data_IF_185794979776
#
_entry.id   IF_185794979776
#
_cell.length_a   1.000
_cell.length_b   1.000
_cell.length_c   1.000
_cell.angle_alpha   90.00
_cell.angle_beta   90.00
_cell.angle_gamma   90.00
#
_symmetry.space_group_name_H-M   'P 1'
#
loop_
_entity.id
_entity.type
_entity.pdbx_description
1 polymer ?
#
# COMPACT_ATOMS: atom_id res chain seq x y z
N UNK A 1 35.36 18.93 62.14
CA UNK A 1 33.76 18.91 62.49
C UNK A 1 32.76 19.12 61.15
N UNK A 2 33.62 20.68 60.87
CA UNK A 2 32.61 21.44 59.59
C UNK A 2 32.77 20.57 58.20
N UNK A 3 33.64 19.35 58.07
CA UNK A 3 33.38 18.77 57.06
C UNK A 3 32.40 17.82 56.29
N UNK A 4 31.75 16.99 57.71
CA UNK A 4 30.81 16.30 57.98
C UNK A 4 29.06 17.07 57.61
N UNK A 5 29.36 17.85 57.95
CA UNK A 5 27.81 18.60 57.68
C UNK A 5 27.70 19.31 56.74
N UNK A 6 28.65 19.28 55.73
CA UNK A 6 28.45 19.78 54.71
C UNK A 6 27.68 18.41 53.17
N UNK A 7 28.61 17.03 54.18
CA UNK A 7 28.35 15.84 52.92
C UNK A 7 26.81 15.41 53.30
N UNK A 8 26.26 15.81 54.30
CA UNK A 8 25.14 15.47 54.71
C UNK A 8 23.64 16.38 54.18
N UNK A 9 24.06 17.66 54.18
CA UNK A 9 23.23 18.56 52.98
C UNK A 9 23.05 18.36 51.67
N UNK A 10 24.24 17.42 51.07
CA UNK A 10 24.29 17.30 49.73
C UNK A 10 23.62 15.78 49.31
N UNK A 11 23.62 15.26 50.32
CA UNK A 11 22.72 13.72 50.24
C UNK A 11 21.01 13.83 51.06
N UNK A 12 20.95 15.34 51.58
CA UNK A 12 19.56 15.25 51.28
C UNK A 12 18.71 16.01 50.22
N UNK A 13 19.56 16.71 49.31
CA UNK A 13 19.08 16.65 47.90
C UNK A 13 19.08 16.23 47.17
N UNK A 14 19.58 14.55 46.87
CA UNK A 14 19.72 13.72 46.28
C UNK A 14 18.50 13.24 46.92
N UNK A 15 17.47 12.87 47.86
CA UNK A 15 16.11 12.40 48.26
C UNK A 15 14.83 13.06 47.84
N UNK A 16 15.52 14.30 46.84
CA UNK A 16 13.74 15.01 47.01
C UNK A 16 13.32 14.51 45.70
N UNK A 17 14.44 14.27 44.97
CA UNK A 17 14.12 13.88 43.41
C UNK A 17 12.91 12.63 42.98
N UNK A 18 12.99 12.26 43.53
CA UNK A 18 12.06 10.73 43.51
C UNK A 18 10.23 11.02 44.39
N UNK A 19 9.77 11.77 43.61
CA UNK A 19 8.15 11.65 42.85
C UNK A 19 7.61 10.58 42.66
N UNK A 20 7.88 9.69 43.31
CA UNK A 20 7.36 7.94 43.12
C UNK A 20 5.87 7.91 42.87
N UNK A 21 6.11 7.96 41.38
CA UNK A 21 4.82 6.97 40.98
C UNK A 21 4.37 6.11 41.22
N UNK A 22 3.46 6.69 41.98
CA UNK A 22 2.47 5.06 43.11
C UNK A 22 2.09 4.34 42.16
N UNK A 23 1.99 3.34 41.48
CA UNK A 23 1.55 2.49 40.76
C UNK A 23 -0.28 2.10 41.69
N UNK A 24 -0.97 2.79 42.59
CA UNK A 24 -2.02 2.65 43.27
C UNK A 24 -3.19 2.61 41.65
N UNK A 25 -3.56 1.12 41.56
CA UNK A 25 -5.14 1.04 40.51
C UNK A 25 -5.96 1.63 41.19
N UNK A 26 -6.45 1.83 42.40
CA UNK A 26 -7.45 2.88 42.62
C UNK A 26 -7.53 4.15 42.64
N UNK A 27 -5.99 5.31 43.18
CA UNK A 27 -5.67 6.80 42.74
C UNK A 27 -6.11 6.58 41.37
N UNK A 28 -5.20 5.79 40.43
CA UNK A 28 -5.49 5.97 39.12
C UNK A 28 -6.94 5.82 38.60
N UNK A 29 -7.72 5.14 39.12
CA UNK A 29 -9.42 5.13 38.76
C UNK A 29 -10.05 6.17 39.02
N UNK A 30 -9.61 6.41 40.61
CA UNK A 30 -10.65 7.81 40.87
C UNK A 30 -10.27 9.26 40.31
N UNK A 31 -8.81 9.35 39.50
CA UNK A 31 -8.34 10.37 38.97
C UNK A 31 -9.18 10.49 37.34
N UNK A 32 -8.75 9.04 37.06
CA UNK A 32 -9.66 8.76 35.40
C UNK A 32 -11.32 9.43 35.61
N UNK A 33 -12.30 8.93 36.48
CA UNK A 33 -13.19 8.59 36.79
C UNK A 33 -13.69 10.39 36.75
N UNK A 34 -13.11 10.65 38.17
CA UNK A 34 -12.87 12.68 38.10
C UNK A 34 -13.04 13.45 36.93
N UNK A 35 -11.38 13.34 36.43
CA UNK A 35 -11.42 13.69 35.05
C UNK A 35 -12.02 13.75 34.21
N UNK A 36 -12.70 12.27 33.93
CA UNK A 36 -13.70 12.31 32.54
C UNK A 36 -15.28 12.74 33.12
N UNK A 37 -15.59 13.05 34.41
CA UNK A 37 -16.83 13.82 34.44
C UNK A 37 -16.45 14.98 34.68
N UNK A 38 -15.63 15.51 34.88
CA UNK A 38 -15.61 17.27 34.60
C UNK A 38 -15.54 17.11 33.30
N UNK A 39 -15.01 16.75 32.27
CA UNK A 39 -14.55 16.84 30.72
C UNK A 39 -16.12 16.67 30.27
N UNK A 40 -16.93 15.81 30.91
CA UNK A 40 -18.41 15.49 30.63
C UNK A 40 -19.53 16.56 30.81
N UNK A 41 -19.20 16.99 32.49
CA UNK A 41 -19.78 18.42 32.82
C UNK A 41 -19.40 19.63 31.73
N UNK A 42 -18.42 19.62 30.57
CA UNK A 42 -17.84 20.31 30.32
C UNK A 42 -17.20 21.98 31.39
N UNK A 43 -16.21 21.55 32.62
CA UNK A 43 -16.04 22.00 33.72
C UNK A 43 -14.26 22.08 33.77
N UNK A 44 -13.59 22.34 32.33
CA UNK A 44 -12.48 22.36 32.14
C UNK A 44 -11.47 22.69 33.13
N UNK A 45 -11.77 23.94 34.30
CA UNK A 45 -10.67 23.91 34.38
C UNK A 45 -10.80 22.97 35.99
N UNK A 46 -11.61 22.44 36.15
CA UNK A 46 -11.69 21.38 37.09
C UNK A 46 -11.08 20.29 36.90
N UNK A 47 -11.53 19.92 35.47
CA UNK A 47 -10.30 18.68 34.84
C UNK A 47 -8.94 18.78 34.64
N UNK A 48 -8.32 20.50 34.31
CA UNK A 48 -6.97 20.72 34.42
C UNK A 48 -6.71 20.32 35.91
N UNK A 49 -7.25 20.23 37.59
CA UNK A 49 -6.44 20.18 38.57
C UNK A 49 -6.47 18.49 38.40
N UNK A 50 -6.90 17.81 37.80
CA UNK A 50 -6.61 15.81 37.47
C UNK A 50 -5.57 15.96 36.80
N UNK A 51 -4.87 16.59 36.22
CA UNK A 51 -3.59 16.56 34.87
C UNK A 51 -2.55 17.02 35.75
N UNK A 52 -1.17 16.41 35.16
CA UNK A 52 -0.34 17.25 35.52
C UNK A 52 0.09 18.60 35.11
N UNK A 53 1.16 19.55 36.05
CA UNK A 53 1.18 21.04 35.65
C UNK A 53 1.87 21.38 34.41
N UNK A 54 2.79 20.46 33.91
CA UNK A 54 3.38 20.03 32.82
C UNK A 54 2.31 19.56 31.22
N UNK A 55 1.61 18.66 31.43
CA UNK A 55 0.86 18.74 30.66
C UNK A 55 -0.65 19.72 30.76
N UNK A 56 -0.83 20.42 31.97
CA UNK A 56 -2.10 21.36 31.51
C UNK A 56 -1.58 22.27 30.87
N UNK A 57 -0.32 22.82 30.82
CA UNK A 57 -0.01 24.19 30.74
C UNK A 57 -0.12 23.89 29.15
N UNK A 58 0.29 22.93 28.71
CA UNK A 58 -0.13 22.36 27.19
C UNK A 58 -1.18 22.17 26.55
N UNK A 59 -1.74 21.65 27.23
CA UNK A 59 -3.24 21.61 26.97
C UNK A 59 -4.20 23.05 27.25
N UNK A 60 -3.82 23.66 28.43
CA UNK A 60 -4.42 25.12 28.43
C UNK A 60 -3.16 26.36 29.19
N UNK A 61 -3.02 26.71 27.68
CA UNK A 61 -2.02 28.20 27.64
C UNK A 61 -2.42 28.84 28.94
N UNK A 62 -3.93 29.02 28.93
CA UNK A 62 -4.45 30.12 29.75
C UNK A 62 -4.98 29.13 31.00
N UNK A 63 -4.61 28.24 31.21
CA UNK A 63 -5.19 28.08 32.75
C UNK A 63 -6.45 27.52 32.79
N UNK A 64 -7.53 28.31 32.10
CA UNK A 64 -9.05 28.20 32.59
C UNK A 64 -9.50 27.11 31.27
N UNK A 65 -9.41 27.03 30.16
CA UNK A 65 -9.83 26.31 29.14
C UNK A 65 -9.04 25.45 28.30
N UNK A 66 -9.38 24.43 27.77
CA UNK A 66 -8.35 23.27 26.93
C UNK A 66 -8.44 23.71 25.84
N UNK A 67 -7.62 23.73 24.82
CA UNK A 67 -7.31 24.53 23.57
C UNK A 67 -8.73 23.68 22.75
N UNK A 68 -9.21 23.93 21.21
CA UNK A 68 -10.25 23.41 21.13
C UNK A 68 -9.99 21.82 21.06
N UNK A 69 -8.77 21.90 20.07
CA UNK A 69 -8.38 20.11 19.38
C UNK A 69 -8.25 19.12 20.71
N UNK A 70 -8.28 19.82 22.04
CA UNK A 70 -7.99 19.02 23.41
C UNK A 70 -9.35 18.84 23.94
N UNK A 71 -10.27 19.60 23.79
CA UNK A 71 -11.76 19.69 24.19
C UNK A 71 -12.42 18.95 23.72
N UNK A 72 -11.93 18.43 22.22
CA UNK A 72 -12.52 17.70 21.16
C UNK A 72 -12.15 16.28 21.33
N UNK A 73 -11.07 16.09 21.48
CA UNK A 73 -10.05 14.34 22.35
C UNK A 73 -10.63 14.52 23.09
N UNK A 74 -10.77 14.97 24.16
CA UNK A 74 -11.35 14.67 25.45
C UNK A 74 -12.84 14.30 26.01
N UNK A 75 -13.58 14.75 24.94
CA UNK A 75 -14.69 14.67 24.77
C UNK A 75 -14.69 13.11 24.11
N UNK A 76 -13.72 12.58 23.03
CA UNK A 76 -13.89 11.94 22.77
C UNK A 76 -13.40 10.36 23.48
N UNK A 77 -12.36 10.30 24.16
CA UNK A 77 -11.96 9.32 24.56
C UNK A 77 -12.90 8.57 26.10
N UNK A 78 -13.23 7.74 25.87
CA UNK A 78 -14.58 7.36 27.31
C UNK A 78 -13.32 6.56 28.55
N UNK A 79 -13.70 6.56 29.30
CA UNK A 79 -12.96 6.03 30.47
C UNK A 79 -12.30 4.67 30.32
N UNK A 80 -13.23 3.54 29.65
CA UNK A 80 -12.68 2.56 28.96
C UNK A 80 -11.32 2.30 28.18
N UNK A 81 -11.13 3.83 27.52
CA UNK A 81 -10.07 3.73 26.35
C UNK A 81 -8.69 4.14 27.39
N UNK A 82 -8.95 5.40 28.16
CA UNK A 82 -7.83 5.87 28.94
C UNK A 82 -7.61 5.15 30.20
N UNK A 83 -8.42 4.10 30.61
CA UNK A 83 -7.83 2.57 31.67
C UNK A 83 -7.00 1.79 30.75
N UNK A 84 -6.69 1.43 28.79
CA UNK A 84 -6.06 1.29 28.35
C UNK A 84 -4.75 1.77 27.87
N UNK A 85 -4.49 3.21 28.18
CA UNK A 85 -4.11 3.95 27.66
C UNK A 85 -2.68 4.34 28.39
N UNK A 86 -2.35 3.16 29.69
CA UNK A 86 -1.09 3.37 30.31
C UNK A 86 -0.57 4.33 31.31
N UNK A 87 -1.94 4.95 31.82
CA UNK A 87 -2.02 6.53 32.47
C UNK A 87 -1.02 6.09 33.85
N UNK A 88 -0.81 6.84 34.41
CA UNK A 88 0.19 6.60 36.16
C UNK A 88 -0.38 7.93 36.78
N UNK A 89 -0.44 7.92 37.86
CA UNK A 89 -0.98 8.76 38.87
C UNK A 89 0.70 9.20 39.69
N UNK A 90 0.85 11.12 39.71
CA UNK A 90 1.94 11.38 40.22
C UNK A 90 1.82 11.25 41.98
N UNK A 91 2.09 11.55 43.09
CA UNK A 91 2.47 11.95 43.97
C UNK A 91 1.59 12.45 44.70
N UNK A 92 0.54 13.06 44.12
CA UNK A 92 -0.16 13.95 44.23
C UNK A 92 -1.73 13.46 43.67
N UNK A 93 -2.07 12.85 42.94
CA UNK A 93 -3.10 11.57 42.25
C UNK A 93 -3.25 12.44 41.29
N UNK A 94 -2.67 13.14 40.43
CA UNK A 94 -2.63 13.63 39.49
C UNK A 94 -2.74 13.16 38.06
N UNK A 95 -3.47 12.87 36.88
CA UNK A 95 -2.93 11.99 36.14
C UNK A 95 -1.83 12.35 34.94
N UNK A 96 -0.96 11.14 34.93
CA UNK A 96 0.22 11.87 33.80
C UNK A 96 -0.07 10.71 32.32
N UNK A 97 0.61 11.76 31.26
CA UNK A 97 0.41 11.12 30.21
C UNK A 97 -0.95 10.82 29.44
N UNK A 98 -2.04 11.60 30.22
CA UNK A 98 -3.62 12.82 29.30
C UNK A 98 -3.22 13.38 27.96
N UNK A 99 -2.30 13.69 28.36
CA UNK A 99 -1.95 14.67 26.57
C UNK A 99 -1.58 13.83 25.49
N UNK A 100 -0.72 13.05 26.13
CA UNK A 100 -0.26 11.54 24.74
C UNK A 100 -1.54 11.20 24.19
N UNK A 101 -2.12 10.91 25.15
CA UNK A 101 -3.58 9.89 24.93
C UNK A 101 -4.69 11.10 24.43
N UNK A 102 -4.70 12.02 24.36
CA UNK A 102 -5.73 12.93 23.59
C UNK A 102 -5.03 13.04 22.25
N UNK A 103 -3.28 13.64 22.23
CA UNK A 103 -2.70 13.67 21.02
C UNK A 103 -2.89 11.79 19.95
N UNK A 104 -2.75 11.16 20.46
CA UNK A 104 -3.22 9.74 19.82
C UNK A 104 -4.64 9.60 19.21
N UNK A 105 -5.67 9.98 20.39
CA UNK A 105 -7.21 9.98 19.73
C UNK A 105 -6.95 10.91 19.11
N UNK A 106 -6.59 12.27 18.54
CA UNK A 106 -6.66 13.24 17.32
C UNK A 106 -6.37 12.46 16.48
N UNK A 107 -4.88 12.23 16.48
CA UNK A 107 -4.33 11.38 15.29
C UNK A 107 -4.74 10.16 14.44
N UNK A 108 -5.86 9.24 15.49
CA UNK A 108 -6.65 8.42 15.17
C UNK A 108 -7.73 8.58 14.23
N UNK A 109 -8.33 9.89 14.87
CA UNK A 109 -9.34 10.41 14.20
C UNK A 109 -9.05 10.80 12.51
N UNK A 110 -7.78 11.50 12.84
CA UNK A 110 -7.45 12.26 11.42
C UNK A 110 -7.49 10.89 10.03
N UNK A 111 -6.79 9.87 10.97
CA UNK A 111 -6.92 8.72 9.54
C UNK A 111 -8.49 7.85 9.99
N UNK A 112 -9.05 8.04 10.46
CA UNK A 112 -10.38 7.47 10.48
C UNK A 112 -10.83 8.58 9.18
N UNK A 113 -11.06 9.46 9.36
CA UNK A 113 -11.79 10.59 8.23
C UNK A 113 -10.68 10.33 6.67
N UNK A 114 -9.55 9.88 7.08
CA UNK A 114 -8.83 9.87 5.50
C UNK A 114 -9.57 8.41 4.98
N UNK A 115 -9.51 7.11 5.80
CA UNK A 115 -9.87 5.87 5.17
C UNK A 115 -12.00 6.59 5.17
N UNK A 116 -12.87 7.22 6.13
CA UNK A 116 -13.20 6.98 5.45
C UNK A 116 -13.58 7.88 3.84
N UNK A 117 -12.83 8.69 3.54
CA UNK A 117 -12.31 9.25 2.26
C UNK A 117 -12.32 8.39 0.85
N UNK A 118 -11.17 6.92 1.30
CA UNK A 118 -10.85 6.42 0.51
C UNK A 118 -12.43 5.60 -0.02
N UNK A 119 -13.18 5.23 0.87
CA UNK A 119 -14.30 4.59 0.63
C UNK A 119 -15.92 5.06 -0.31
N UNK A 120 -15.14 6.67 -0.37
CA UNK A 120 -16.32 7.52 -1.26
C UNK A 120 -15.71 7.93 -2.61
N UNK A 121 -14.49 7.24 -2.91
CA UNK A 121 -13.86 7.53 -4.26
C UNK A 121 -13.76 6.32 -4.66
N UNK A 122 -14.00 4.86 -4.36
CA UNK A 122 -14.09 3.46 -5.16
C UNK A 122 -14.97 3.40 -6.90
N UNK A 123 -16.03 4.38 -6.89
CA UNK A 123 -16.56 4.54 -7.79
C UNK A 123 -15.96 5.41 -9.32
N UNK A 124 -15.11 6.17 -8.26
CA UNK A 124 -14.02 7.48 -9.45
C UNK A 124 -12.92 6.44 -9.58
N UNK A 125 -12.34 5.74 -8.87
CA UNK A 125 -11.05 5.30 -8.79
C UNK A 125 -11.47 3.81 -9.76
N UNK A 126 -13.12 3.64 -10.01
CA UNK A 126 -13.10 2.34 -10.65
C UNK A 126 -13.39 2.85 -12.14
N UNK A 127 -13.91 3.95 -12.33
CA UNK A 127 -14.54 4.31 -13.55
C UNK A 127 -12.92 5.09 -14.31
N UNK A 128 -11.91 5.97 -13.53
CA UNK A 128 -10.71 6.12 -14.14
C UNK A 128 -9.86 4.49 -14.05
N UNK A 129 -10.05 3.42 -13.79
CA UNK A 129 -9.36 2.06 -14.46
C UNK A 129 -9.75 1.75 -15.62
N UNK A 130 -11.34 1.56 -15.45
CA UNK A 130 -11.93 1.37 -16.71
C UNK A 130 -11.40 2.21 -18.00
N UNK A 131 -11.47 3.04 -18.24
CA UNK A 131 -11.13 4.56 -18.92
C UNK A 131 -9.92 4.47 -19.35
N UNK A 132 -8.52 4.03 -18.60
CA UNK A 132 -6.99 3.38 -18.91
C UNK A 132 -7.06 2.69 -19.58
N UNK A 133 -7.82 1.43 -19.07
CA UNK A 133 -8.23 0.01 -19.78
C UNK A 133 -8.68 0.30 -21.18
N UNK A 134 -9.33 1.25 -21.28
CA UNK A 134 -10.02 1.14 -22.52
C UNK A 134 -8.78 1.93 -23.83
N UNK A 135 -8.13 2.84 -23.07
CA UNK A 135 -7.50 3.73 -23.92
C UNK A 135 -5.88 3.02 -24.46
N UNK A 136 -5.71 1.87 -22.93
CA UNK A 136 -4.86 1.36 -23.32
C UNK A 136 -5.11 0.07 -24.73
N UNK A 137 -6.59 0.13 -24.95
CA UNK A 137 -7.03 -0.90 -25.64
C UNK A 137 -7.17 -0.39 -27.01
N UNK A 138 -7.53 0.60 -27.10
CA UNK A 138 -7.64 1.25 -28.40
C UNK A 138 -6.44 1.87 -29.25
N UNK A 139 -5.17 1.72 -28.24
CA UNK A 139 -4.21 2.36 -28.70
C UNK A 139 -3.39 1.23 -29.38
N UNK A 140 -3.76 -0.13 -28.68
CA UNK A 140 -3.55 -1.18 -29.38
C UNK A 140 -4.11 -1.41 -30.98
N UNK A 141 -5.31 -1.26 -30.91
CA UNK A 141 -5.92 -1.15 -31.94
C UNK A 141 -5.46 -0.32 -33.22
N UNK A 142 -5.15 0.22 -32.77
CA UNK A 142 -4.65 1.13 -33.78
C UNK A 142 -2.81 0.96 -33.99
N UNK A 143 -2.50 -0.17 -33.33
CA UNK A 143 -1.01 -0.15 -33.47
C UNK A 143 -0.87 -1.31 -34.34
N UNK A 144 -2.16 -2.13 -33.75
CA UNK A 144 -2.80 -3.56 -35.00
C UNK A 144 -3.17 -2.93 -36.65
N UNK A 145 -3.97 -2.07 -36.97
CA UNK A 145 -4.79 -1.38 -37.86
C UNK A 145 -3.40 -0.79 -38.42
N UNK A 146 -2.11 -0.03 -37.62
CA UNK A 146 -1.17 0.44 -38.40
C UNK A 146 -0.04 -0.50 -39.24
N UNK A 147 0.34 -1.63 -38.36
CA UNK A 147 0.69 -2.82 -38.69
C UNK A 147 0.02 -3.30 -39.71
N UNK A 148 -1.17 -3.86 -39.81
CA UNK A 148 -1.97 -4.51 -41.09
C UNK A 148 -1.37 -3.62 -41.93
N UNK A 149 -1.83 -1.84 -41.87
CA UNK A 149 -1.90 -1.53 -43.08
C UNK A 149 -0.37 -1.34 -44.07
N UNK A 150 0.86 -0.82 -42.98
CA UNK A 150 1.80 -1.88 -43.72
C UNK A 150 2.34 -2.80 -44.10
N UNK A 151 1.41 -4.04 -43.70
CA UNK A 151 2.08 -5.45 -44.31
C UNK A 151 1.27 -5.31 -45.75
N UNK A 152 -0.19 -4.65 -45.64
CA UNK A 152 -0.72 -4.44 -47.71
C UNK A 152 -0.22 -3.40 -48.26
N UNK A 153 0.92 -2.65 -47.86
CA UNK A 153 1.97 -2.22 -48.54
C UNK A 153 3.12 -2.94 -48.98
N UNK A 154 3.05 -4.16 -48.03
CA UNK A 154 4.33 -4.51 -48.89
C UNK A 154 4.35 -5.06 -50.75
N UNK A 155 4.54 -4.33 -51.83
CA UNK A 155 4.61 -4.90 -52.80
C UNK A 155 4.98 -6.25 -52.70
N UNK A 156 4.34 -7.31 -53.57
CA UNK A 156 4.40 -8.54 -53.90
C UNK A 156 5.55 -8.39 -55.02
N UNK A 157 7.04 -7.83 -54.93
CA UNK A 157 7.32 -8.34 -56.24
C UNK A 157 7.37 -9.94 -56.79
N UNK A 158 6.97 -10.08 -57.46
CA UNK A 158 6.77 -11.08 -58.31
C UNK A 158 7.65 -11.32 -59.52
N UNK A 159 8.82 -12.59 -58.79
CA UNK A 159 9.50 -12.47 -60.06
C UNK A 159 9.66 -13.04 -61.17
N UNK A 160 8.50 -12.59 -61.85
CA UNK A 160 8.50 -12.43 -63.45
C UNK A 160 9.64 -11.86 -64.20
N UNK A 161 10.31 -13.15 -64.28
CA UNK A 161 11.41 -12.78 -65.61
C UNK A 161 10.79 -11.75 -66.72
N UNK A 162 11.75 -10.77 -67.14
CA UNK A 162 11.83 -9.97 -67.88
C UNK A 162 12.02 -10.41 -69.25
N UNK A 163 10.91 -10.14 -70.37
CA UNK A 163 10.86 -10.58 -72.05
C UNK A 163 12.19 -10.55 -72.35
N UNK A 164 13.21 -10.19 -72.11
CA UNK A 164 14.64 -10.63 -72.51
C UNK A 164 15.21 -12.31 -71.78
N UNK A 165 15.48 -12.13 -70.63
CA UNK A 165 15.87 -13.24 -70.00
C UNK A 165 14.67 -14.47 -70.14
N UNK A 166 13.95 -14.58 -70.33
CA UNK A 166 12.48 -15.58 -71.42
C UNK A 166 13.29 -16.10 -72.35
N UNK A 167 13.87 -15.04 -73.48
CA UNK A 167 14.53 -15.19 -74.99
C UNK A 167 16.05 -15.42 -74.26
N UNK A 168 16.50 -14.93 -73.43
CA UNK A 168 18.05 -15.95 -73.00
C UNK A 168 18.41 -17.23 -72.38
N UNK A 169 17.11 -17.45 -71.53
CA UNK A 169 16.98 -19.03 -71.01
C UNK A 169 15.57 -19.89 -71.90
N UNK A 170 15.00 -19.32 -72.72
CA UNK A 170 13.45 -19.76 -72.99
C UNK A 170 13.73 -20.92 -73.92
N UNK A 171 15.50 -21.23 -74.31
CA UNK A 171 15.01 -22.07 -75.46
C UNK A 171 15.77 -23.34 -75.47
N UNK A 172 14.60 -23.83 -74.76
CA UNK A 172 14.48 -25.85 -74.83
C UNK A 172 14.69 -26.24 -76.21
N UNK A 173 15.77 -25.77 -76.85
CA UNK A 173 15.92 -26.04 -78.25
C UNK A 173 17.38 -27.65 -78.14
N UNK A 174 16.43 -28.99 -77.93
CA UNK A 174 17.09 -30.21 -78.06
C UNK A 174 17.68 -31.01 -76.77
N UNK A 175 16.76 -31.11 -76.06
CA UNK A 175 16.84 -31.86 -74.90
C UNK A 175 16.29 -33.43 -75.58
N UNK A 176 17.61 -34.13 -76.20
CA UNK A 176 17.25 -35.52 -76.84
C UNK A 176 17.08 -36.33 -75.21
N UNK A 177 15.98 -37.19 -75.85
CA UNK A 177 15.48 -38.11 -74.70
C UNK A 177 16.77 -39.30 -74.03
N UNK A 178 17.29 -39.01 -72.74
CA UNK A 178 17.97 -39.93 -71.97
C UNK A 178 17.81 -41.91 -72.84
N UNK A 179 18.49 -41.99 -73.47
CA UNK A 179 18.41 -43.71 -73.36
C UNK A 179 17.61 -44.71 -72.72
N UNK A 180 16.57 -45.37 -72.90
CA UNK A 180 16.24 -46.50 -71.78
C UNK A 180 17.35 -47.51 -71.38
N UNK A 181 17.70 -47.25 -70.08
CA UNK A 181 18.93 -48.62 -69.85
C UNK A 181 17.86 -49.17 -68.93
N UNK A 182 17.78 -50.26 -70.00
CA UNK A 182 17.14 -51.42 -68.75
C UNK A 182 17.83 -52.45 -68.13
N UNK A 183 18.00 -51.95 -66.42
CA UNK A 183 18.37 -53.37 -65.44
C UNK A 183 17.68 -53.96 -64.96
N UNK A 184 17.42 -55.27 -65.58
CA UNK A 184 16.33 -56.61 -65.22
C UNK A 184 16.39 -56.41 -63.57
N UNK A 185 17.06 -55.55 -62.73
CA UNK A 185 16.45 -55.41 -61.18
C UNK A 185 15.84 -54.48 -60.95
N UNK A 186 15.14 -53.82 -61.31
CA UNK A 186 14.09 -53.17 -61.00
C UNK A 186 12.76 -53.08 -60.77
N UNK A 187 12.45 -54.56 -61.58
CA UNK A 187 11.09 -55.19 -61.32
C UNK A 187 10.97 -56.12 -60.42
N UNK A 188 12.01 -56.44 -59.42
CA UNK A 188 11.62 -57.02 -58.13
C UNK A 188 11.09 -56.03 -56.98
N UNK A 189 11.82 -54.55 -57.10
CA UNK A 189 11.80 -53.40 -56.34
C UNK A 189 10.33 -53.24 -56.72
N UNK A 190 9.75 -53.27 -57.61
CA UNK A 190 8.26 -52.51 -57.56
C UNK A 190 7.41 -53.28 -57.09
N UNK A 191 7.50 -54.72 -56.52
CA UNK A 191 6.46 -55.55 -56.23
C UNK A 191 6.42 -55.42 -54.90
N UNK A 192 7.22 -55.25 -54.50
CA UNK A 192 7.29 -55.56 -52.74
C UNK A 192 6.81 -54.25 -52.33
N UNK A 193 6.28 -53.04 -52.93
CA UNK A 193 5.77 -51.87 -52.55
C UNK A 193 4.62 -51.79 -52.85
N UNK A 194 3.81 -52.65 -53.69
CA UNK A 194 2.79 -52.50 -53.78
C UNK A 194 1.66 -53.55 -53.14
N UNK A 195 1.93 -54.76 -52.23
CA UNK A 195 1.38 -55.58 -51.87
C UNK A 195 1.34 -55.65 -50.03
N UNK A 196 1.47 -54.61 -49.71
CA UNK A 196 1.44 -54.28 -48.16
C UNK A 196 0.01 -53.91 -47.62
N UNK A 197 -0.77 -54.63 -46.99
CA UNK A 197 -1.96 -54.76 -47.01
C UNK A 197 -2.31 -53.51 -45.53
N UNK A 198 -3.15 -52.92 -45.44
CA UNK A 198 -4.14 -52.26 -44.68
C UNK A 198 -4.44 -53.10 -43.34
N UNK A 199 -4.12 -52.80 -42.15
CA UNK A 199 -4.87 -53.46 -41.18
C UNK A 199 -4.44 -52.44 -40.53
N UNK A 200 -6.28 -52.07 -40.61
CA UNK A 200 -6.74 -51.47 -39.50
C UNK A 200 -6.68 -51.98 -37.93
N UNK A 201 -6.12 -51.26 -36.78
CA UNK A 201 -7.11 -51.72 -35.89
C UNK A 201 -7.39 -50.21 -34.93
#
# INVERSE_FOLDING_TARGET
MKKILLGLVLTAFALIGCAGTSNDPEALDKALVGFTSCVQGSRWQEALDYVTPDEANQISPDGYEFKPEYQTAARRLPLSTLRKAGLSVDGRGRLVGIKAAMDEANERYVVSEEQAKVGTNLEEMEQKRIQRRLEEGQKILQEEEQEAEQEQQVEVFTNKLTDEEKRKYGSTRDLQAPEEFHDENTEEAEEQIFNGDYESD
#
